data_IF_645112339597
#
_entry.id   IF_645112339597
#
_cell.length_a   1.000
_cell.length_b   1.000
_cell.length_c   1.000
_cell.angle_alpha   90.00
_cell.angle_beta   90.00
_cell.angle_gamma   90.00
#
_symmetry.space_group_name_H-M   'P 1'
#
loop_
_entity.id
_entity.type
_entity.pdbx_description
1 polymer ?
#
# COMPACT_ATOMS: atom_id res chain seq x y z
N UNK A 1 -14.08 -1.22 -19.13
CA UNK A 1 -13.71 -1.28 -20.27
C UNK A 1 -12.37 -1.12 -19.88
N UNK A 2 -11.44 -2.69 -20.37
CA UNK A 2 -10.12 -2.83 -19.88
C UNK A 2 -9.50 -1.93 -20.19
N UNK A 3 -8.56 -1.11 -19.83
CA UNK A 3 -7.66 0.39 -19.86
C UNK A 3 -7.76 1.42 -19.72
N UNK A 4 -9.06 1.44 -18.65
CA UNK A 4 -9.80 3.11 -18.31
C UNK A 4 -9.06 2.72 -16.55
N UNK A 5 -8.66 3.99 -16.25
CA UNK A 5 -7.92 4.51 -15.25
C UNK A 5 -9.01 4.48 -14.02
N UNK A 6 -8.76 3.65 -13.13
CA UNK A 6 -9.84 4.00 -11.85
C UNK A 6 -9.29 4.85 -10.78
N UNK A 7 -9.71 4.58 -9.84
CA UNK A 7 -9.21 5.96 -8.74
C UNK A 7 -9.40 5.13 -7.56
N UNK A 8 -7.62 5.10 -7.23
CA UNK A 8 -7.29 4.15 -6.03
C UNK A 8 -6.55 5.21 -4.53
N UNK A 9 -6.33 4.37 -3.88
CA UNK A 9 -5.40 4.78 -2.89
C UNK A 9 -4.56 3.42 -2.81
N UNK A 10 -3.03 4.23 -1.75
CA UNK A 10 -1.97 3.47 -1.47
C UNK A 10 -1.92 3.84 0.02
N UNK A 11 -2.11 3.22 1.36
CA UNK A 11 -1.35 4.11 2.60
C UNK A 11 0.25 3.51 2.68
N UNK A 12 0.74 4.33 2.88
CA UNK A 12 2.21 4.25 3.61
C UNK A 12 1.75 4.22 5.11
N UNK A 13 2.47 3.20 6.11
CA UNK A 13 2.53 3.38 7.62
C UNK A 13 3.99 3.37 7.86
N UNK A 14 4.11 5.01 8.99
CA UNK A 14 5.79 4.83 9.33
C UNK A 14 5.44 5.19 10.79
N UNK A 15 6.48 3.72 10.94
CA UNK A 15 6.57 4.02 12.86
C UNK A 15 7.50 5.13 13.33
N UNK A 16 7.98 5.46 14.74
CA UNK A 16 8.31 6.22 14.84
C UNK A 16 10.37 6.45 15.17
N UNK A 17 10.69 4.74 14.05
CA UNK A 17 11.91 4.76 13.60
C UNK A 17 12.10 4.88 12.42
N UNK A 18 11.08 5.48 11.69
CA UNK A 18 11.39 5.37 10.61
C UNK A 18 10.76 4.25 9.09
N UNK A 19 10.33 3.28 10.13
CA UNK A 19 10.45 1.92 9.47
C UNK A 19 9.13 1.87 8.66
N UNK A 20 8.73 1.32 7.60
CA UNK A 20 7.46 1.11 6.66
C UNK A 20 6.40 -0.39 7.18
N UNK A 21 5.32 0.55 7.34
CA UNK A 21 4.85 -1.74 7.58
C UNK A 21 4.48 -2.14 6.25
N UNK A 22 4.63 -3.50 6.05
CA UNK A 22 4.27 -4.06 4.64
C UNK A 22 3.66 -5.12 5.29
N UNK A 23 2.78 -5.62 4.69
CA UNK A 23 1.51 -6.70 4.54
C UNK A 23 1.89 -7.78 3.42
N UNK A 24 1.91 -9.13 3.46
CA UNK A 24 2.04 -9.79 2.60
C UNK A 24 0.78 -10.38 2.24
N UNK A 25 -0.04 -10.33 0.72
CA UNK A 25 -1.12 -10.47 0.24
C UNK A 25 -1.75 -11.92 0.68
N UNK A 26 -2.78 -12.59 1.15
CA UNK A 26 -3.37 -13.55 1.53
C UNK A 26 -3.33 -14.23 0.07
N UNK A 27 -3.10 -15.51 0.69
CA UNK A 27 -3.24 -16.63 -0.94
C UNK A 27 -4.57 -16.77 -1.43
N UNK A 28 -5.63 -16.13 -0.73
CA UNK A 28 -6.84 -15.97 -1.28
C UNK A 28 -7.42 -15.26 -2.34
N UNK A 29 -6.33 -14.03 -2.05
CA UNK A 29 -6.48 -12.91 -3.13
C UNK A 29 -6.86 -13.02 -4.62
N UNK A 30 -7.48 -12.12 -5.07
CA UNK A 30 -7.87 -12.59 -6.44
C UNK A 30 -6.71 -11.92 -7.45
N UNK A 31 -6.41 -10.84 -6.88
CA UNK A 31 -5.08 -10.47 -7.99
C UNK A 31 -3.56 -10.45 -6.87
N UNK A 32 -2.66 -10.36 -7.26
CA UNK A 32 -1.36 -10.08 -7.01
C UNK A 32 -1.36 -11.58 -5.75
N UNK A 33 -1.82 -12.11 -5.55
CA UNK A 33 -1.88 -13.09 -4.15
C UNK A 33 -0.32 -13.23 -4.08
N UNK A 34 -0.40 -13.61 -2.27
CA UNK A 34 1.03 -13.56 -2.14
C UNK A 34 2.52 -13.15 -1.87
N UNK A 35 2.35 -11.72 -2.69
CA UNK A 35 3.09 -10.43 -2.97
C UNK A 35 3.13 -9.79 -1.63
N UNK A 36 4.46 -9.50 -1.46
CA UNK A 36 4.34 -8.10 -0.41
C UNK A 36 4.06 -6.71 -0.76
N UNK A 37 3.26 -6.10 -0.22
CA UNK A 37 2.87 -4.36 -0.90
C UNK A 37 2.91 -3.98 0.52
N UNK A 38 2.66 -2.57 0.59
CA UNK A 38 2.47 -1.35 1.54
C UNK A 38 1.70 -1.73 2.38
N UNK A 39 1.03 -0.94 3.41
CA UNK A 39 0.58 -1.37 4.41
C UNK A 39 -1.25 -1.73 4.07
N UNK A 40 -1.62 -0.94 3.48
CA UNK A 40 -3.21 -1.18 2.99
C UNK A 40 -3.36 -0.24 1.66
N UNK A 41 -4.07 -0.66 0.80
CA UNK A 41 -4.54 -0.14 -0.43
C UNK A 41 -6.25 -0.75 -0.86
N UNK A 42 -6.87 0.22 -1.41
CA UNK A 42 -7.78 -0.15 -2.06
C UNK A 42 -8.96 0.74 -3.22
N UNK A 43 -10.16 1.09 -3.30
CA UNK A 43 -10.65 1.33 -4.45
C UNK A 43 -11.64 2.24 -4.21
N UNK A 44 -12.12 3.47 -3.95
CA UNK A 44 -12.67 4.17 -3.43
C UNK A 44 -14.55 4.04 -4.96
N UNK A 45 -15.40 3.88 -3.99
CA UNK A 45 -16.55 3.40 -4.79
C UNK A 45 -17.18 4.86 -6.04
N UNK A 46 -17.73 5.02 -6.93
CA UNK A 46 -17.84 6.22 -7.37
C UNK A 46 -18.14 6.98 -7.02
N UNK A 47 -17.91 8.42 -6.71
CA UNK A 47 -18.64 9.60 -5.79
C UNK A 47 -18.54 9.79 -4.44
N UNK A 48 -17.74 8.28 -4.02
CA UNK A 48 -17.25 8.50 -2.63
C UNK A 48 -15.83 9.37 -2.40
N UNK A 49 -16.03 9.58 -0.70
CA UNK A 49 -14.60 10.44 -0.42
C UNK A 49 -13.65 9.52 -0.49
N UNK A 50 -12.41 9.86 -0.92
CA UNK A 50 -11.41 9.09 -0.92
C UNK A 50 -10.65 9.09 0.46
N UNK A 51 -10.49 10.02 1.20
CA UNK A 51 -9.76 9.90 2.63
C UNK A 51 -11.06 9.10 3.33
N UNK A 52 -12.13 9.25 3.52
CA UNK A 52 -13.03 8.23 3.93
C UNK A 52 -12.93 6.95 3.72
N UNK A 53 -12.81 6.44 2.63
CA UNK A 53 -12.84 5.57 2.17
C UNK A 53 -11.44 4.72 2.62
N UNK A 54 -10.25 5.79 2.48
CA UNK A 54 -8.95 5.32 3.13
C UNK A 54 -9.08 4.73 4.16
N UNK A 55 -9.68 5.88 5.10
CA UNK A 55 -9.60 5.24 6.64
C UNK A 55 -10.56 4.36 7.05
N UNK A 56 -11.78 3.98 6.43
CA UNK A 56 -12.22 2.61 6.40
C UNK A 56 -11.50 1.67 6.35
N UNK A 57 -10.81 1.58 5.09
CA UNK A 57 -10.20 0.43 4.94
C UNK A 57 -9.16 0.30 5.63
N UNK A 58 -8.32 1.40 6.21
CA UNK A 58 -7.20 0.86 6.99
C UNK A 58 -7.92 0.05 8.41
N UNK A 59 -9.24 0.47 8.74
CA UNK A 59 -9.53 -0.01 10.06
C UNK A 59 -9.87 -1.30 9.82
N UNK A 60 -10.80 -1.86 9.11
CA UNK A 60 -11.14 -2.91 8.29
C UNK A 60 -9.52 -3.87 8.26
N UNK A 61 -8.76 -3.66 7.50
CA UNK A 61 -7.70 -4.71 6.97
C UNK A 61 -6.93 -4.77 8.18
N UNK A 62 -6.36 -4.01 8.93
CA UNK A 62 -5.70 -3.86 10.13
C UNK A 62 -5.93 -2.90 11.56
N UNK A 63 -7.41 -2.96 11.76
CA UNK A 63 -7.70 -2.57 12.93
C UNK A 63 -6.94 -0.88 13.49
N UNK A 64 -6.82 -0.06 12.67
CA UNK A 64 -6.05 1.13 12.76
C UNK A 64 -7.27 2.37 12.83
N UNK A 65 -7.58 3.18 13.74
CA UNK A 65 -8.39 4.01 13.98
C UNK A 65 -7.78 5.58 13.91
N UNK A 66 -8.34 6.24 13.61
CA UNK A 66 -7.55 7.58 14.40
C UNK A 66 -6.46 7.99 14.20
N UNK A 67 -5.47 7.74 12.78
CA UNK A 67 -4.56 7.83 12.61
C UNK A 67 -4.94 8.92 11.44
N UNK A 68 -4.54 9.91 11.67
CA UNK A 68 -4.51 11.16 10.11
C UNK A 68 -3.34 10.25 9.20
N UNK A 69 -4.36 10.65 7.78
CA UNK A 69 -3.17 10.75 6.58
C UNK A 69 -3.28 11.94 5.61
N UNK A 70 -2.23 11.66 5.32
CA UNK A 70 -2.01 12.91 4.15
C UNK A 70 -1.60 12.40 2.80
N UNK A 71 -2.24 13.20 1.73
CA UNK A 71 -1.86 12.87 0.55
C UNK A 71 -0.83 13.68 0.18
N UNK A 72 0.41 12.41 -0.16
CA UNK A 72 1.79 13.11 -1.12
C UNK A 72 1.97 13.20 -2.31
N UNK A 73 1.14 12.72 -3.31
CA UNK A 73 1.01 12.44 -4.42
C UNK A 73 0.34 11.65 -4.94
N UNK A 74 0.15 11.41 -6.59
CA UNK A 74 -0.79 10.08 -7.11
C UNK A 74 0.82 9.27 -7.84
N UNK A 75 0.24 8.21 -7.97
CA UNK A 75 1.32 7.43 -8.89
C UNK A 75 0.37 6.41 -9.64
N UNK A 76 0.47 6.82 -11.56
CA UNK A 76 0.04 6.68 -12.07
C UNK A 76 0.47 5.39 -12.97
N UNK A 77 0.10 4.52 -12.87
CA UNK A 77 0.61 2.81 -13.53
C UNK A 77 -0.71 1.81 -13.91
N UNK A 78 -0.43 1.38 -15.06
CA UNK A 78 -0.24 0.26 -15.38
C UNK A 78 0.53 -1.23 -14.87
N UNK A 79 0.01 -2.45 -14.83
CA UNK A 79 0.45 -3.23 -14.73
C UNK A 79 -0.43 -4.71 -14.81
N UNK A 80 0.15 -5.46 -15.58
CA UNK A 80 -0.39 -6.99 -15.83
C UNK A 80 -0.05 -7.74 -14.65
N UNK A 81 -1.44 -8.58 -14.37
CA UNK A 81 -1.33 -9.73 -13.32
C UNK A 81 -1.37 -11.23 -13.68
N UNK A 82 0.21 -11.39 -13.86
CA UNK A 82 0.42 -12.88 -14.27
C UNK A 82 -0.62 -13.95 -14.13
N UNK A 83 -0.88 -13.87 -12.69
CA UNK A 83 -2.04 -15.07 -12.34
C UNK A 83 -2.98 -14.55 -12.96
N UNK A 84 -3.99 -13.86 -13.19
CA UNK A 84 -5.18 -13.92 -13.74
C UNK A 84 -5.24 -13.14 -14.79
N UNK A 85 -4.32 -12.80 -16.06
CA UNK A 85 -3.95 -11.96 -17.05
C UNK A 85 -5.16 -10.77 -17.12
N UNK A 86 -5.43 -10.20 -15.36
CA UNK A 86 -6.11 -9.08 -16.14
C UNK A 86 -5.21 -7.59 -15.91
N UNK A 87 -5.17 -6.57 -16.12
CA UNK A 87 -4.82 -5.36 -16.16
C UNK A 87 -4.96 -4.21 -15.11
N UNK A 88 -4.50 -4.07 -14.68
CA UNK A 88 -4.41 -2.68 -13.54
C UNK A 88 -3.91 -1.49 -14.55
N UNK A 89 -4.84 -0.13 -14.61
CA UNK A 89 -4.33 0.65 -14.90
C UNK A 89 -5.08 2.37 -14.16
N UNK A 90 -4.41 2.59 -12.91
CA UNK A 90 -5.02 3.47 -11.80
C UNK A 90 -3.99 4.45 -11.75
N UNK A 91 -5.02 5.63 -10.93
CA UNK A 91 -4.65 6.90 -10.73
C UNK A 91 -4.47 6.43 -9.56
N UNK A 92 -3.25 6.21 -8.57
CA UNK A 92 -3.16 5.76 -7.59
C UNK A 92 -2.71 7.03 -6.49
N UNK A 93 -3.67 7.44 -5.06
CA UNK A 93 -3.37 8.16 -4.59
C UNK A 93 -2.75 7.95 -3.08
N UNK A 94 -1.61 8.25 -3.10
CA UNK A 94 -0.64 8.11 -2.18
C UNK A 94 -0.77 8.62 -0.92
N UNK A 95 -0.88 7.91 0.59
CA UNK A 95 -1.47 8.64 1.36
C UNK A 95 -0.44 7.67 2.79
N UNK A 96 0.07 9.06 3.99
CA UNK A 96 1.03 8.24 4.94
C UNK A 96 0.08 8.79 5.83
N UNK A 97 0.79 7.88 6.59
CA UNK A 97 0.09 8.02 8.48
C UNK A 97 1.16 7.56 8.85
N UNK A 98 1.71 8.06 10.28
CA UNK A 98 2.44 7.61 11.68
C UNK A 98 1.40 7.07 12.51
N UNK A 99 2.30 5.91 13.07
CA UNK A 99 1.87 4.92 14.21
C UNK A 99 2.62 5.30 15.11
N UNK A 100 2.23 5.45 16.43
CA UNK A 100 3.11 4.96 17.66
C UNK A 100 3.71 3.31 17.69
N UNK A 101 4.59 3.64 18.16
CA UNK A 101 5.73 2.89 18.62
C UNK A 101 4.84 1.16 18.85
N UNK A 102 3.85 1.23 20.15
CA UNK A 102 2.94 0.76 20.94
C UNK A 102 1.82 0.60 20.11
N UNK A 103 1.31 0.81 18.86
CA UNK A 103 0.10 0.64 18.29
C UNK A 103 0.01 -0.81 17.81
N UNK A 104 -1.24 -1.42 18.26
CA UNK A 104 -1.62 -2.63 18.59
C UNK A 104 -2.16 -2.58 17.01
N UNK A 105 -2.13 -3.71 15.93
CA UNK A 105 -2.31 -4.04 14.66
C UNK A 105 -3.54 -5.32 14.54
N UNK A 106 -4.24 -5.58 14.15
CA UNK A 106 -4.95 -6.15 13.93
C UNK A 106 -5.09 -6.91 12.65
N UNK A 107 -4.41 -7.56 11.83
CA UNK A 107 -4.68 -7.92 10.24
C UNK A 107 -6.13 -8.79 10.29
N UNK A 108 -6.53 -8.13 9.28
CA UNK A 108 -7.38 -9.42 8.96
C UNK A 108 -6.90 -10.50 7.76
N UNK A 109 -6.82 -11.74 8.69
CA UNK A 109 -5.98 -13.17 7.67
C UNK A 109 -6.84 -12.95 6.55
N UNK A 110 -8.27 -12.72 5.47
CA UNK A 110 -8.61 -12.80 5.15
C UNK A 110 -7.64 -11.91 3.36
N UNK A 111 -7.43 -11.19 4.26
CA UNK A 111 -6.93 -9.82 3.48
C UNK A 111 -5.18 -9.84 3.20
N UNK A 112 -4.91 -10.41 4.39
CA UNK A 112 -3.12 -10.27 5.02
C UNK A 112 -2.45 -11.47 5.46
N UNK A 113 -1.72 -12.25 4.99
CA UNK A 113 -1.20 -13.76 5.55
C UNK A 113 -0.24 -13.19 6.59
N UNK A 114 0.66 -11.72 6.18
CA UNK A 114 1.45 -11.26 7.01
C UNK A 114 1.72 -10.39 7.11
N UNK A 115 2.13 -9.56 8.33
CA UNK A 115 2.98 -7.89 8.77
C UNK A 115 3.87 -8.09 9.09
N UNK A 116 5.02 -7.09 8.35
CA UNK A 116 6.22 -6.84 8.28
C UNK A 116 6.48 -5.75 8.67
N UNK A 117 7.82 -5.02 9.70
CA UNK A 117 7.96 -3.42 9.68
C UNK A 117 9.49 -3.84 8.78
N UNK A 118 9.52 -2.82 8.32
CA UNK A 118 11.48 -3.01 7.33
C UNK A 118 11.60 -1.61 6.92
N UNK A 119 12.61 -1.17 7.57
CA UNK A 119 13.24 0.16 7.44
C UNK A 119 13.68 0.27 6.01
N UNK A 120 13.52 1.18 5.53
CA UNK A 120 13.58 2.04 3.82
C UNK A 120 15.05 1.03 3.00
N UNK A 121 15.82 1.66 3.52
CA UNK A 121 17.05 1.47 2.73
C UNK A 121 16.94 -0.29 2.37
N UNK A 122 16.25 -0.61 3.63
CA UNK A 122 16.39 -2.86 2.99
C UNK A 122 15.52 -2.79 2.62
N UNK A 123 14.42 -2.30 2.44
CA UNK A 123 12.97 -2.54 1.48
C UNK A 123 13.49 -2.27 0.04
N UNK A 124 14.27 -0.76 -0.29
CA UNK A 124 15.16 -0.86 -1.58
C UNK A 124 15.65 -1.48 -2.01
N UNK A 125 16.91 -2.46 -1.25
CA UNK A 125 17.58 -3.08 -1.74
C UNK A 125 16.78 -4.72 -1.81
N UNK A 126 15.82 -4.54 -1.11
CA UNK A 126 15.24 -6.19 -1.46
C UNK A 126 13.96 -6.02 -2.66
N UNK A 127 13.81 -4.85 -2.94
CA UNK A 127 13.08 -4.80 -4.32
C UNK A 127 13.74 -5.11 -5.47
N UNK A 128 14.68 -4.47 -5.62
CA UNK A 128 15.56 -4.53 -6.27
C UNK A 128 16.29 -5.42 -7.05
N UNK A 129 16.70 -6.37 -5.63
CA UNK A 129 17.38 -7.82 -5.48
C UNK A 129 16.17 -8.88 -5.96
N UNK A 130 14.59 -8.62 -5.62
CA UNK A 130 13.90 -9.64 -5.50
C UNK A 130 12.41 -8.86 -6.17
N UNK A 131 12.45 -8.30 -7.13
CA UNK A 131 11.71 -7.86 -7.59
C UNK A 131 9.71 -8.51 -7.80
N UNK A 132 10.14 -10.08 -7.67
CA UNK A 132 9.12 -10.77 -7.85
C UNK A 132 8.54 -10.96 -6.82
N UNK A 133 8.97 -10.47 -5.29
CA UNK A 133 8.71 -10.99 -4.29
C UNK A 133 7.11 -9.57 -3.98
N UNK A 134 7.33 -8.52 -4.41
CA UNK A 134 6.33 -7.61 -4.07
C UNK A 134 5.59 -7.09 -5.78
N UNK A 135 4.75 -6.11 -5.12
CA UNK A 135 3.54 -5.67 -5.92
C UNK A 135 4.10 -4.70 -7.10
N UNK A 136 3.58 -4.80 -8.14
CA UNK A 136 4.70 -4.24 -9.23
C UNK A 136 4.24 -2.35 -8.75
N UNK A 137 2.97 -2.19 -8.39
CA UNK A 137 2.97 -0.97 -7.58
C UNK A 137 3.74 -0.18 -6.60
N UNK A 138 4.68 -0.86 -5.73
CA UNK A 138 5.22 -0.80 -4.56
C UNK A 138 6.72 0.37 -4.50
N UNK A 139 7.57 -0.01 -6.45
CA UNK A 139 8.68 0.81 -6.11
C UNK A 139 7.98 2.40 -6.23
N UNK A 140 7.23 2.61 -7.38
CA UNK A 140 6.40 3.57 -7.56
C UNK A 140 6.21 4.45 -6.29
N UNK A 141 5.29 3.46 -5.27
CA UNK A 141 4.99 4.31 -4.15
C UNK A 141 6.14 4.76 -3.33
N UNK A 142 7.06 4.34 -3.17
CA UNK A 142 8.37 4.69 -2.77
C UNK A 142 9.29 5.40 -2.90
N UNK A 143 9.59 5.58 -4.10
CA UNK A 143 10.01 6.61 -5.01
C UNK A 143 9.17 8.01 -4.45
N UNK A 144 7.77 7.89 -4.27
CA UNK A 144 7.06 9.38 -4.31
C UNK A 144 7.26 9.79 -2.66
N UNK A 145 7.70 8.56 -2.16
CA UNK A 145 7.17 8.81 -0.32
C UNK A 145 8.72 9.26 -0.06
N UNK A 146 10.14 8.77 -0.83
CA UNK A 146 10.97 9.53 -0.58
C UNK A 146 11.65 10.51 -1.64
N UNK A 147 10.57 11.19 -2.01
CA UNK A 147 11.28 12.44 -2.75
C UNK A 147 10.24 13.61 -1.87
N UNK A 148 9.32 13.05 -0.58
CA UNK A 148 8.67 14.19 -0.40
C UNK A 148 9.32 14.09 1.23
N UNK A 149 10.19 13.52 1.32
CA UNK A 149 11.11 13.26 3.02
C UNK A 149 11.98 14.45 2.72
N UNK A 150 11.83 15.00 3.59
CA UNK A 150 12.89 16.45 3.99
C UNK A 150 14.76 15.50 3.97
N UNK A 151 15.33 16.13 2.91
CA UNK A 151 16.80 15.99 2.74
C UNK A 151 17.48 16.29 4.62
N UNK A 152 18.00 15.00 5.11
CA UNK A 152 18.93 15.17 6.42
C UNK A 152 19.09 14.21 6.88
#
# INVERSE_FOLDING_TARGET
>A
MPGLAHRAFSILLVDPAGRLLLQRRAATKTRFAGLWANACCGHPAPGDDLMFAATRRLREELGVSGTPLTEIGVHRYRADDPGTGRVEHEHDHVLVGSLAADQHLQPDPSEIAEIRWMPPKELAADVASFPDRYTPWLPGLLAIWQATRPVG
#
